data_IF_236698299809
#
_entry.id   IF_236698299809
#
_cell.length_a   1.000
_cell.length_b   1.000
_cell.length_c   1.000
_cell.angle_alpha   90.00
_cell.angle_beta   90.00
_cell.angle_gamma   90.00
#
_symmetry.space_group_name_H-M   'P 1'
#
loop_
_entity.id
_entity.type
_entity.pdbx_description
1 polymer ?
#
# COMPACT_ATOMS: atom_id res chain seq x y z
N UNK A 1 -34.53 -36.88 41.54
CA UNK A 1 -34.04 -37.09 42.87
C UNK A 1 -32.47 -35.61 42.34
N UNK A 2 -33.30 -34.69 43.55
CA UNK A 2 -32.36 -33.85 44.10
C UNK A 2 -30.97 -33.35 43.46
N UNK A 3 -30.93 -32.40 42.71
CA UNK A 3 -30.07 -30.75 43.23
C UNK A 3 -28.24 -31.13 44.11
N UNK A 4 -27.72 -30.11 43.31
CA UNK A 4 -26.45 -29.19 43.86
C UNK A 4 -25.82 -28.60 42.83
N UNK A 5 -26.77 -28.08 42.69
CA UNK A 5 -25.86 -26.31 43.20
C UNK A 5 -24.48 -25.89 43.63
N UNK A 6 -23.71 -25.97 42.61
CA UNK A 6 -22.60 -25.50 43.27
C UNK A 6 -22.69 -23.44 43.66
N UNK A 7 -22.39 -23.79 44.03
CA UNK A 7 -22.18 -22.66 45.22
C UNK A 7 -21.44 -21.10 44.46
N UNK A 8 -22.09 -20.27 44.08
CA UNK A 8 -21.43 -19.06 44.67
C UNK A 8 -21.37 -18.77 46.36
N UNK A 9 -20.35 -18.53 46.54
CA UNK A 9 -19.49 -18.04 48.06
C UNK A 9 -18.00 -18.39 48.56
N UNK A 10 -16.92 -17.37 48.19
CA UNK A 10 -16.27 -17.52 49.00
C UNK A 10 -16.06 -15.53 48.75
N UNK A 11 -16.65 -14.91 49.24
CA UNK A 11 -16.60 -13.66 49.39
C UNK A 11 -17.34 -13.26 50.74
N UNK A 12 -16.40 -13.31 51.90
CA UNK A 12 -16.19 -12.77 53.33
C UNK A 12 -15.19 -13.29 54.15
N UNK A 13 -13.96 -12.60 53.87
CA UNK A 13 -12.94 -12.69 54.70
C UNK A 13 -11.83 -12.07 54.71
N UNK A 14 -11.88 -11.19 53.59
CA UNK A 14 -10.95 -10.06 53.77
C UNK A 14 -10.93 -8.79 53.93
N UNK A 15 -12.26 -8.48 54.69
CA UNK A 15 -12.74 -7.29 55.11
C UNK A 15 -11.70 -7.02 56.21
N UNK A 16 -10.34 -6.80 56.75
CA UNK A 16 -9.61 -6.32 57.51
C UNK A 16 -8.28 -5.93 57.34
N UNK A 17 -8.09 -5.93 55.99
CA UNK A 17 -7.08 -5.19 55.83
C UNK A 17 -6.58 -5.00 53.54
N UNK A 18 -7.59 -4.91 53.61
CA UNK A 18 -7.84 -4.74 51.98
C UNK A 18 -8.03 -3.58 51.07
N UNK A 19 -7.25 -2.28 51.73
CA UNK A 19 -7.34 -1.32 50.91
C UNK A 19 -6.52 -1.34 49.82
N UNK A 20 -5.49 -1.51 50.67
CA UNK A 20 -3.65 -1.29 49.79
C UNK A 20 -3.85 -2.11 48.57
N UNK A 21 -3.81 -3.35 49.26
CA UNK A 21 -3.93 -4.56 47.83
C UNK A 21 -4.53 -4.40 46.70
N UNK A 22 -6.18 -4.08 46.84
CA UNK A 22 -7.43 -3.86 45.65
C UNK A 22 -6.86 -2.42 45.15
N UNK A 23 -6.42 -1.43 45.91
CA UNK A 23 -5.71 -0.80 45.08
C UNK A 23 -4.46 -0.31 44.16
N UNK A 24 -3.81 -1.62 44.60
CA UNK A 24 -2.32 -1.10 43.82
C UNK A 24 -2.62 -2.56 42.60
N UNK A 25 -3.71 -3.28 43.03
CA UNK A 25 -4.60 -4.45 41.52
C UNK A 25 -5.09 -3.15 40.53
N UNK A 26 -5.50 -2.05 41.18
CA UNK A 26 -6.53 -1.55 40.13
C UNK A 26 -5.47 -0.75 39.57
N UNK A 27 -4.37 -0.04 40.06
CA UNK A 27 -3.42 1.32 39.55
C UNK A 27 -3.01 -0.10 38.32
N UNK A 28 -2.33 -0.97 38.95
CA UNK A 28 -1.57 -2.68 37.92
C UNK A 28 -2.59 -2.31 36.80
N UNK A 29 -3.66 -3.13 37.19
CA UNK A 29 -4.77 -3.02 35.48
C UNK A 29 -5.19 -1.76 34.62
N UNK A 30 -4.76 -0.17 35.53
CA UNK A 30 -5.39 0.76 34.51
C UNK A 30 -3.51 1.08 34.13
N UNK A 31 -2.35 0.84 34.68
CA UNK A 31 -1.14 0.88 33.90
C UNK A 31 -1.05 -0.04 32.60
N UNK A 32 -1.47 -1.45 33.30
CA UNK A 32 -1.81 -2.43 31.49
C UNK A 32 -2.73 -2.01 30.77
N UNK A 33 -3.50 -1.76 31.52
CA UNK A 33 -4.08 -0.88 30.21
C UNK A 33 -4.14 0.00 29.51
N UNK A 34 -3.44 1.20 30.02
CA UNK A 34 -2.37 2.13 29.37
C UNK A 34 -1.46 1.80 28.31
N UNK A 35 -0.76 0.90 28.92
CA UNK A 35 0.32 -0.32 28.15
C UNK A 35 -0.31 -0.52 26.62
N UNK A 36 -1.06 -1.40 27.04
CA UNK A 36 -2.07 -2.17 26.00
C UNK A 36 -2.49 -1.32 24.79
N UNK A 37 -2.93 -0.13 25.26
CA UNK A 37 -3.71 1.00 24.21
C UNK A 37 -2.56 1.43 23.45
N UNK A 38 -1.89 2.09 24.03
CA UNK A 38 -0.26 2.29 23.48
C UNK A 38 0.60 1.85 22.50
N UNK A 39 0.90 0.17 23.00
CA UNK A 39 1.19 -0.96 21.93
C UNK A 39 -0.13 -0.85 21.25
N UNK A 40 -0.98 -1.00 20.93
CA UNK A 40 -2.02 -1.16 19.92
C UNK A 40 -1.90 0.18 19.02
N UNK A 41 -1.46 1.39 19.65
CA UNK A 41 -1.68 2.89 18.61
C UNK A 41 -0.56 2.45 18.17
N UNK A 42 0.81 2.37 18.57
CA UNK A 42 1.73 2.03 17.79
C UNK A 42 1.85 1.63 16.50
N UNK A 43 1.59 -0.01 17.25
CA UNK A 43 1.92 -1.04 16.03
C UNK A 43 0.71 -0.79 14.95
N UNK A 44 -0.50 0.06 15.57
CA UNK A 44 -1.62 0.34 14.20
C UNK A 44 -1.09 1.62 13.35
N UNK A 45 -0.08 2.14 14.17
CA UNK A 45 1.12 3.59 13.19
C UNK A 45 1.86 3.14 12.29
N UNK A 46 2.63 2.03 13.03
CA UNK A 46 3.63 1.22 12.05
C UNK A 46 3.50 0.59 10.75
N UNK A 47 2.01 0.28 10.98
CA UNK A 47 1.18 -0.91 9.64
C UNK A 47 1.07 0.33 8.95
N UNK A 48 0.41 1.66 9.76
CA UNK A 48 0.09 2.54 8.61
C UNK A 48 0.82 2.83 7.66
N UNK A 49 1.92 3.51 8.28
CA UNK A 49 3.27 4.21 7.86
C UNK A 49 3.88 2.90 6.89
N UNK A 50 4.01 1.84 7.11
CA UNK A 50 4.69 0.79 6.30
C UNK A 50 3.43 0.59 4.97
N UNK A 51 2.04 1.30 5.11
CA UNK A 51 1.10 1.07 4.08
C UNK A 51 1.80 2.18 2.75
N UNK A 52 1.61 3.22 3.81
CA UNK A 52 1.51 4.86 2.97
C UNK A 52 3.25 4.09 2.35
N UNK A 53 4.05 4.08 2.88
CA UNK A 53 5.35 3.77 2.38
C UNK A 53 5.30 3.10 0.99
N UNK A 54 4.85 1.96 1.08
CA UNK A 54 4.36 1.02 -0.31
C UNK A 54 3.79 1.48 -1.48
N UNK A 55 2.54 2.29 -1.05
CA UNK A 55 1.66 2.93 -1.86
C UNK A 55 3.16 4.08 -2.46
N UNK A 56 3.51 4.96 -1.69
CA UNK A 56 3.89 5.69 -2.76
C UNK A 56 5.26 5.27 -3.10
N UNK A 57 5.93 4.35 -3.20
CA UNK A 57 6.63 3.81 -3.94
C UNK A 57 6.29 2.93 -5.42
N UNK A 58 5.16 2.73 -5.29
CA UNK A 58 4.19 2.38 -6.38
C UNK A 58 3.71 3.45 -6.94
N UNK A 59 3.15 4.64 -6.22
CA UNK A 59 3.05 5.75 -7.26
C UNK A 59 4.31 6.22 -7.84
N UNK A 60 5.30 6.28 -7.38
CA UNK A 60 6.65 7.39 -7.98
C UNK A 60 6.92 6.27 -9.19
N UNK A 61 7.15 4.91 -8.94
CA UNK A 61 6.98 3.96 -10.23
C UNK A 61 6.44 4.28 -11.45
N UNK A 62 5.09 4.24 -11.02
CA UNK A 62 4.29 4.99 -12.35
C UNK A 62 3.85 5.67 -12.58
N UNK A 63 4.30 6.79 -12.01
CA UNK A 63 4.45 8.57 -12.21
C UNK A 63 5.90 8.65 -13.23
N UNK A 64 7.02 7.90 -12.71
CA UNK A 64 8.68 7.91 -13.83
C UNK A 64 7.99 7.05 -15.01
N UNK A 65 7.03 5.94 -15.30
CA UNK A 65 6.72 5.58 -16.06
C UNK A 65 6.06 6.33 -17.19
N UNK A 66 4.74 6.84 -16.71
CA UNK A 66 4.22 7.96 -17.26
C UNK A 66 4.69 9.12 -18.06
N UNK A 67 5.82 9.67 -17.27
CA UNK A 67 6.84 10.75 -17.70
C UNK A 67 7.72 10.38 -18.66
N UNK A 68 8.11 8.60 -19.10
CA UNK A 68 8.62 8.21 -19.94
C UNK A 68 8.28 7.88 -20.78
N UNK A 69 6.83 7.65 -20.95
CA UNK A 69 5.79 7.71 -22.04
C UNK A 69 5.65 9.04 -22.78
N UNK A 70 5.50 10.14 -21.76
CA UNK A 70 5.06 11.54 -22.47
C UNK A 70 6.56 12.02 -23.22
N UNK A 71 7.56 11.89 -22.41
CA UNK A 71 8.62 11.94 -23.01
C UNK A 71 9.05 11.59 -24.65
N UNK A 72 8.60 10.20 -24.61
CA UNK A 72 8.67 9.42 -26.19
C UNK A 72 7.63 9.55 -26.93
N UNK A 73 6.70 10.26 -26.49
CA UNK A 73 5.18 10.49 -27.42
C UNK A 73 5.51 11.31 -28.04
N UNK A 74 6.73 12.78 -27.04
CA UNK A 74 6.93 14.08 -28.40
C UNK A 74 7.94 13.55 -29.10
N UNK A 75 8.79 12.80 -28.77
CA UNK A 75 10.13 12.20 -29.76
C UNK A 75 8.92 11.97 -31.07
N UNK A 76 8.27 10.61 -31.36
CA UNK A 76 7.77 10.49 -31.87
C UNK A 76 7.25 10.75 -32.57
N UNK A 77 6.56 12.01 -32.02
CA UNK A 77 5.83 13.18 -33.09
C UNK A 77 6.68 14.14 -34.07
N UNK A 78 8.02 14.10 -33.45
CA UNK A 78 9.34 14.86 -34.10
C UNK A 78 9.55 14.10 -35.34
N UNK A 79 9.17 12.76 -35.26
CA UNK A 79 9.42 11.70 -36.50
C UNK A 79 8.34 11.44 -37.49
N UNK A 80 7.16 12.24 -36.94
CA UNK A 80 5.99 11.98 -37.90
C UNK A 80 5.79 11.02 -38.98
N UNK A 81 6.60 10.03 -39.04
CA UNK A 81 5.76 8.89 -39.26
C UNK A 81 4.73 7.96 -39.24
N UNK A 82 3.98 7.45 -40.34
CA UNK A 82 2.54 6.73 -39.48
C UNK A 82 3.16 5.67 -38.80
N UNK A 83 4.17 4.97 -38.46
CA UNK A 83 5.14 3.83 -37.52
C UNK A 83 4.91 4.39 -36.21
N UNK A 84 5.17 5.85 -36.40
CA UNK A 84 5.59 6.87 -34.89
C UNK A 84 4.03 7.03 -34.46
N UNK A 85 3.31 7.56 -35.17
CA UNK A 85 1.91 7.72 -34.70
C UNK A 85 1.01 6.07 -34.13
N UNK A 86 1.54 5.53 -34.64
CA UNK A 86 0.48 4.28 -34.46
C UNK A 86 1.17 3.94 -32.89
N UNK A 87 2.47 3.96 -32.34
CA UNK A 87 3.33 3.30 -31.70
C UNK A 87 3.50 4.90 -30.53
N UNK A 88 2.96 6.07 -30.68
CA UNK A 88 2.47 6.92 -30.06
C UNK A 88 1.13 6.46 -29.82
N UNK A 89 -0.18 6.35 -30.57
CA UNK A 89 -1.37 5.76 -29.62
C UNK A 89 -1.58 4.77 -28.95
N UNK A 90 -0.79 3.45 -28.91
CA UNK A 90 -0.61 2.57 -27.83
C UNK A 90 0.28 3.37 -26.71
N UNK A 91 1.28 4.01 -26.37
CA UNK A 91 1.75 5.01 -25.78
C UNK A 91 1.23 5.64 -24.82
N UNK A 92 -0.17 6.25 -25.68
CA UNK A 92 -0.90 6.78 -24.64
C UNK A 92 -2.45 5.78 -24.10
N UNK A 93 -2.43 4.85 -24.99
CA UNK A 93 -3.12 3.77 -24.40
C UNK A 93 -2.81 3.60 -22.64
N UNK A 94 -1.28 3.02 -22.75
CA UNK A 94 -0.40 2.60 -22.04
C UNK A 94 -0.67 3.63 -20.64
N UNK A 95 -0.50 4.93 -21.45
CA UNK A 95 -0.37 6.02 -20.18
C UNK A 95 -2.10 6.20 -19.28
N UNK A 96 -3.42 6.09 -20.24
CA UNK A 96 -4.81 5.83 -19.40
C UNK A 96 -4.52 4.90 -18.82
N UNK A 97 -3.92 3.25 -19.24
CA UNK A 97 -3.73 2.60 -17.81
C UNK A 97 -3.71 2.55 -16.70
N UNK A 98 -2.16 3.40 -16.55
CA UNK A 98 -1.34 3.71 -15.67
C UNK A 98 -2.30 4.44 -15.03
N UNK A 99 -2.73 5.97 -15.68
CA UNK A 99 -3.19 6.55 -14.71
C UNK A 99 -4.59 6.42 -14.01
N UNK A 100 -5.06 5.27 -14.30
CA UNK A 100 -5.88 4.68 -13.95
C UNK A 100 -5.49 3.97 -12.89
N UNK A 101 -4.83 3.35 -12.97
CA UNK A 101 -4.14 2.41 -12.11
C UNK A 101 -3.57 3.29 -10.60
N UNK A 102 -3.08 4.60 -11.32
CA UNK A 102 -2.17 5.33 -10.19
C UNK A 102 -3.26 5.59 -9.29
N UNK A 103 -5.06 6.17 -9.69
CA UNK A 103 -5.80 6.64 -9.03
C UNK A 103 -6.13 5.24 -7.52
N UNK A 104 -6.22 3.96 -8.46
CA UNK A 104 -6.13 2.99 -7.79
C UNK A 104 -5.75 2.58 -6.53
N UNK A 105 -4.00 2.98 -6.69
CA UNK A 105 -3.42 3.29 -5.98
C UNK A 105 -3.27 3.95 -5.06
N UNK A 106 -3.93 5.34 -4.92
CA UNK A 106 -3.70 6.54 -4.27
C UNK A 106 -5.50 6.32 -3.35
N UNK A 107 -5.94 5.65 -3.81
CA UNK A 107 -7.52 5.42 -3.15
C UNK A 107 -7.54 3.75 -2.52
N UNK A 108 -6.91 3.30 -2.44
CA UNK A 108 -6.88 1.57 -2.07
C UNK A 108 -7.00 1.96 -0.57
N UNK A 109 -7.72 1.14 0.46
CA UNK A 109 -7.65 1.10 1.99
C UNK A 109 -6.20 -0.19 2.01
N UNK A 110 -6.60 -0.30 3.50
CA UNK A 110 -5.09 -1.65 3.79
C UNK A 110 -5.85 -2.99 3.39
N UNK A 111 -7.04 -3.31 3.42
CA UNK A 111 -7.86 -4.49 2.76
C UNK A 111 -7.92 -4.55 1.36
N UNK A 112 -7.23 -3.69 1.00
CA UNK A 112 -7.35 -3.63 -0.66
C UNK A 112 -6.08 -3.98 -1.15
N UNK A 113 -5.51 -3.24 -0.38
CA UNK A 113 -3.85 -2.87 -1.34
C UNK A 113 -3.33 -4.07 -1.77
N UNK A 114 -3.01 -5.31 -0.87
CA UNK A 114 -2.48 -6.50 -1.31
C UNK A 114 -2.92 -6.78 -2.84
N UNK A 115 -3.96 -6.64 -3.18
CA UNK A 115 -5.09 -6.69 -4.50
C UNK A 115 -4.51 -5.36 -5.50
N UNK A 116 -4.31 -4.31 -5.02
CA UNK A 116 -4.29 -3.18 -5.91
C UNK A 116 -2.50 -3.01 -6.48
N UNK A 117 -1.81 -3.70 -5.35
CA UNK A 117 -0.50 -3.83 -5.80
C UNK A 117 -0.15 -4.51 -6.79
N UNK A 118 -0.76 -5.86 -6.69
CA UNK A 118 -0.46 -7.04 -7.73
C UNK A 118 -1.05 -6.91 -9.09
N UNK A 119 -2.01 -5.80 -8.97
CA UNK A 119 -2.38 -5.24 -10.11
C UNK A 119 -2.02 -4.05 -10.52
N UNK A 120 -1.10 -3.19 -9.63
CA UNK A 120 -0.50 -2.85 -10.28
C UNK A 120 1.15 -2.93 -11.07
N UNK A 121 2.00 -4.30 -10.13
CA UNK A 121 2.96 -4.82 -10.56
C UNK A 121 2.92 -5.83 -11.86
N UNK A 122 1.52 -6.36 -12.14
CA UNK A 122 1.48 -6.91 -13.60
C UNK A 122 1.43 -5.49 -14.56
N UNK A 123 0.71 -4.49 -13.99
CA UNK A 123 0.83 -3.41 -15.37
C UNK A 123 2.31 -2.81 -15.27
N UNK A 124 2.70 -2.99 -14.23
CA UNK A 124 4.15 -2.61 -14.49
C UNK A 124 4.83 -3.65 -15.32
N UNK A 125 4.58 -4.55 -15.24
CA UNK A 125 5.39 -6.06 -16.06
C UNK A 125 4.93 -5.58 -17.70
N UNK A 126 3.59 -5.38 -18.05
CA UNK A 126 3.20 -5.13 -19.30
C UNK A 126 3.91 -4.24 -19.85
N UNK A 127 4.23 -3.44 -18.68
CA UNK A 127 4.47 -1.56 -19.34
C UNK A 127 6.42 -2.23 -19.76
N UNK A 128 7.08 -3.01 -19.07
CA UNK A 128 8.38 -3.45 -19.04
C UNK A 128 8.87 -4.18 -20.81
N UNK A 129 7.87 -4.72 -20.87
CA UNK A 129 7.40 -5.58 -21.84
C UNK A 129 7.73 -4.80 -23.10
N UNK A 130 6.15 -4.07 -23.53
CA UNK A 130 5.45 -3.09 -24.42
C UNK A 130 7.20 -1.86 -24.58
N UNK A 131 7.84 -1.61 -23.27
CA UNK A 131 8.45 -0.94 -23.65
C UNK A 131 10.20 -1.36 -23.82
N UNK A 132 10.45 -2.47 -23.87
CA UNK A 132 11.62 -3.05 -25.00
C UNK A 132 11.39 -3.15 -25.99
N UNK A 133 9.67 -3.96 -26.54
CA UNK A 133 9.49 -4.30 -27.45
C UNK A 133 10.10 -2.91 -28.75
N UNK A 134 9.05 -1.64 -28.17
CA UNK A 134 9.23 -0.66 -28.32
C UNK A 134 10.38 -0.13 -28.44
N UNK A 135 11.66 0.23 -27.78
CA UNK A 135 12.75 0.36 -27.51
C UNK A 135 13.73 -0.39 -29.18
N UNK A 136 13.02 -2.23 -29.23
CA UNK A 136 13.54 -2.56 -30.31
C UNK A 136 13.40 -2.01 -31.55
N UNK A 137 11.62 -1.57 -31.84
CA UNK A 137 11.08 -0.91 -32.89
C UNK A 137 11.72 0.30 -33.19
N UNK A 138 12.36 1.42 -32.42
CA UNK A 138 12.49 2.56 -32.37
C UNK A 138 14.22 2.89 -31.91
N UNK A 139 15.00 1.80 -32.15
CA UNK A 139 16.71 1.85 -31.57
C UNK A 139 17.39 3.16 -32.05
N UNK A 140 16.53 3.95 -32.70
CA UNK A 140 17.60 4.80 -33.31
C UNK A 140 17.20 6.58 -32.63
N UNK A 141 15.98 5.97 -32.26
CA UNK A 141 15.24 7.41 -31.00
C UNK A 141 16.09 7.13 -29.43
N UNK A 142 16.38 6.07 -29.49
CA UNK A 142 17.22 5.36 -27.87
C UNK A 142 18.52 5.88 -28.52
N UNK A 143 19.34 5.82 -29.63
CA UNK A 143 20.82 5.62 -29.12
C UNK A 143 21.10 7.09 -30.05
N UNK A 144 20.14 7.93 -29.92
CA UNK A 144 20.48 9.81 -29.89
C UNK A 144 20.23 10.35 -28.18
N UNK A 145 19.87 9.69 -27.38
CA UNK A 145 19.64 10.21 -25.63
C UNK A 145 20.74 9.30 -25.86
N UNK A 146 21.93 8.45 -25.94
CA UNK A 146 22.99 7.75 -25.66
C UNK A 146 24.55 8.92 -25.57
N UNK A 147 24.36 10.13 -26.77
CA UNK A 147 25.46 10.77 -26.61
C UNK A 147 25.40 12.51 -26.52
#
# INVERSE_FOLDING_TARGET
>A
MKKLMLIMGVAAFLACNENKQQEEKREEMREDAAKLKEDVKDAANSTGDYLNEQKKQAEDAIRERIKQIDQTSEELKKEGTEKSREARKKLEELKVEMNKKMKDVQNSSADAWDSTRKAADELMKKSDKEWTDFKQDFKDLFKRDSQ
#
